data_IF_241714281810
#
_entry.id   IF_241714281810
#
_cell.length_a   1.000
_cell.length_b   1.000
_cell.length_c   1.000
_cell.angle_alpha   90.00
_cell.angle_beta   90.00
_cell.angle_gamma   90.00
#
_symmetry.space_group_name_H-M   'P 1'
#
loop_
_entity.id
_entity.type
_entity.pdbx_description
1 polymer ?
#
# COMPACT_ATOMS: atom_id res chain seq x y z
N UNK A 1 24.89 20.42 -4.85
CA UNK A 1 23.34 20.43 -4.45
C UNK A 1 23.05 21.71 -4.40
N UNK A 2 22.34 22.84 -4.57
CA UNK A 2 21.67 24.12 -4.11
C UNK A 2 21.30 24.64 -5.34
N UNK A 3 20.14 24.32 -6.17
CA UNK A 3 19.56 24.57 -7.26
C UNK A 3 18.71 25.81 -7.01
N UNK A 4 18.68 27.15 -6.81
CA UNK A 4 17.74 27.99 -6.42
C UNK A 4 17.69 28.51 -5.06
N UNK A 5 18.87 29.16 -4.01
CA UNK A 5 18.76 29.56 -2.81
C UNK A 5 18.07 30.59 -2.52
N UNK A 6 17.43 30.88 -1.92
CA UNK A 6 16.06 31.40 -1.33
C UNK A 6 15.12 31.80 -1.94
N UNK A 7 14.84 30.89 -2.81
CA UNK A 7 13.55 30.67 -3.32
C UNK A 7 12.66 30.11 -2.68
N UNK A 8 11.30 31.02 -2.06
CA UNK A 8 10.15 30.61 -1.28
C UNK A 8 9.54 29.71 -1.89
N UNK A 9 9.58 28.19 -1.36
CA UNK A 9 8.59 27.27 -1.57
C UNK A 9 7.31 27.71 -1.16
N UNK A 10 6.23 27.20 -2.08
CA UNK A 10 4.72 27.29 -1.95
C UNK A 10 3.96 26.19 -1.31
N UNK A 11 3.19 25.64 -1.02
CA UNK A 11 2.46 24.68 -0.60
C UNK A 11 1.66 24.09 -2.54
N UNK A 12 2.05 24.82 -3.46
CA UNK A 12 1.71 24.70 -5.06
C UNK A 12 3.47 24.12 -5.55
N UNK A 13 4.33 24.48 -5.26
CA UNK A 13 5.83 23.72 -5.64
C UNK A 13 5.68 22.18 -4.75
N UNK A 14 4.93 21.93 -3.72
CA UNK A 14 5.89 20.66 -2.86
C UNK A 14 5.24 19.90 -3.56
N UNK A 15 4.22 19.52 -4.34
CA UNK A 15 3.32 18.43 -5.29
C UNK A 15 4.73 18.29 -6.57
N UNK A 16 4.77 19.06 -6.89
CA UNK A 16 6.36 19.14 -8.06
C UNK A 16 7.57 18.51 -7.41
N UNK A 17 7.96 19.08 -6.46
CA UNK A 17 9.22 18.83 -5.51
C UNK A 17 9.10 17.71 -5.13
N UNK A 18 8.28 17.04 -4.33
CA UNK A 18 8.14 15.66 -4.15
C UNK A 18 7.78 14.68 -4.93
N UNK A 19 7.02 14.93 -6.00
CA UNK A 19 7.14 13.75 -6.86
C UNK A 19 8.21 13.60 -7.84
N UNK A 20 9.33 14.27 -8.03
CA UNK A 20 10.68 14.21 -8.68
C UNK A 20 11.21 13.54 -8.03
N UNK A 21 11.08 14.17 -6.53
CA UNK A 21 12.40 13.24 -5.24
C UNK A 21 11.42 11.71 -4.73
N UNK A 22 10.41 11.68 -4.85
CA UNK A 22 9.71 10.39 -4.76
C UNK A 22 10.03 9.13 -5.99
N UNK A 23 9.99 9.57 -7.24
CA UNK A 23 10.46 8.54 -7.89
C UNK A 23 11.76 8.77 -7.84
N UNK A 24 12.88 9.24 -7.18
CA UNK A 24 14.47 8.75 -7.38
C UNK A 24 14.25 8.08 -5.93
N UNK A 25 13.52 7.94 -4.77
CA UNK A 25 13.13 7.08 -3.88
C UNK A 25 12.90 6.35 -3.62
N UNK A 26 12.01 5.80 -4.98
CA UNK A 26 11.04 4.89 -4.76
C UNK A 26 11.50 3.73 -5.40
N UNK A 27 13.11 3.15 -5.06
CA UNK A 27 13.39 2.31 -6.18
C UNK A 27 12.82 0.64 -5.41
N UNK A 28 13.31 -0.27 -6.04
CA UNK A 28 13.09 -1.48 -5.74
C UNK A 28 13.54 -2.21 -5.13
N UNK A 29 15.12 -2.03 -4.68
CA UNK A 29 15.39 -2.09 -3.25
C UNK A 29 15.28 -1.77 -1.87
N UNK A 30 14.14 -0.43 -2.09
CA UNK A 30 13.79 -0.15 -0.78
C UNK A 30 12.35 -0.60 -0.67
N UNK A 31 11.91 -1.33 -1.52
CA UNK A 31 10.48 -2.10 -1.66
C UNK A 31 11.16 -3.28 -1.19
N UNK A 32 12.36 -4.20 -1.35
CA UNK A 32 12.61 -5.33 -1.10
C UNK A 32 13.12 -5.54 0.24
N UNK A 33 14.29 -4.48 0.48
CA UNK A 33 14.30 -4.26 1.74
C UNK A 33 13.17 -4.03 3.12
N UNK A 34 12.32 -3.24 2.60
CA UNK A 34 11.20 -3.30 3.29
C UNK A 34 10.02 -4.34 3.29
N UNK A 35 9.97 -5.27 2.62
CA UNK A 35 9.40 -6.86 3.09
C UNK A 35 10.54 -7.69 3.71
N UNK A 36 11.84 -7.89 3.56
CA UNK A 36 12.59 -8.39 4.50
C UNK A 36 13.02 -7.60 5.47
N UNK A 37 12.10 -6.35 6.10
CA UNK A 37 12.34 -6.08 7.69
C UNK A 37 11.15 -6.53 8.46
N UNK A 38 9.75 -6.71 7.61
CA UNK A 38 8.51 -7.02 8.01
C UNK A 38 8.64 -8.37 8.18
N UNK A 39 9.49 -9.51 7.61
CA UNK A 39 8.92 -10.58 7.60
C UNK A 39 8.21 -10.53 6.67
N UNK A 40 7.65 -10.10 6.24
CA UNK A 40 7.12 -10.50 4.85
C UNK A 40 7.53 -11.38 4.28
N UNK A 41 8.91 -11.23 3.36
CA UNK A 41 9.35 -11.87 2.24
C UNK A 41 10.81 -12.29 2.97
N UNK A 42 11.55 -13.45 3.06
CA UNK A 42 11.13 -14.33 3.99
C UNK A 42 10.14 -14.51 4.74
N UNK A 43 9.15 -14.71 4.86
CA UNK A 43 8.06 -15.33 5.83
C UNK A 43 8.47 -15.49 7.04
N UNK A 44 8.26 -14.42 7.75
CA UNK A 44 9.02 -14.74 9.22
C UNK A 44 7.83 -13.90 10.45
N UNK A 45 7.18 -14.41 10.99
CA UNK A 45 6.48 -13.61 11.89
C UNK A 45 6.59 -13.30 13.44
N UNK A 46 7.91 -13.75 13.93
CA UNK A 46 8.52 -13.80 14.98
C UNK A 46 9.35 -12.33 14.88
N UNK A 47 9.98 -11.64 13.58
CA UNK A 47 10.24 -10.58 13.59
C UNK A 47 9.64 -8.75 13.91
N UNK A 48 8.64 -9.01 14.04
CA UNK A 48 7.83 -8.04 14.60
C UNK A 48 7.30 -8.38 15.77
N UNK A 49 7.64 -7.43 17.25
CA UNK A 49 7.53 -7.43 18.21
C UNK A 49 6.08 -6.89 18.63
N UNK A 50 4.89 -7.92 19.66
CA UNK A 50 3.90 -7.48 19.95
C UNK A 50 3.39 -6.05 20.08
N UNK A 51 4.58 -5.30 20.40
CA UNK A 51 4.49 -3.79 20.82
C UNK A 51 4.27 -3.26 19.67
N UNK A 52 4.50 -3.61 17.99
CA UNK A 52 4.08 -2.74 17.45
C UNK A 52 2.82 -3.24 16.36
N UNK A 53 2.02 -3.72 17.13
CA UNK A 53 0.63 -4.43 17.34
C UNK A 53 -0.19 -3.51 17.96
N UNK A 54 0.46 -3.15 19.43
CA UNK A 54 -0.54 -2.12 20.22
C UNK A 54 -1.41 -1.26 19.93
N UNK A 55 -1.29 -0.57 18.80
CA UNK A 55 -2.17 0.42 17.89
C UNK A 55 -3.67 -0.20 17.28
N UNK A 56 -3.44 -1.59 16.85
CA UNK A 56 -4.05 -2.24 16.15
C UNK A 56 -5.68 -2.22 17.29
N UNK A 57 -5.28 -2.07 18.25
CA UNK A 57 -6.42 -2.75 19.38
C UNK A 57 -7.48 -1.45 19.41
N UNK A 58 -7.17 -0.98 19.26
CA UNK A 58 -8.32 0.50 18.83
C UNK A 58 -9.29 0.08 17.47
N UNK A 59 -8.29 -0.24 16.68
CA UNK A 59 -9.12 -0.45 15.14
C UNK A 59 -10.13 -1.49 15.38
N UNK A 60 -9.41 -3.03 16.30
CA UNK A 60 -10.31 -4.14 15.91
C UNK A 60 -11.71 -4.09 16.15
N UNK A 61 -12.40 -5.00 15.06
CA UNK A 61 -13.91 -5.10 14.63
C UNK A 61 -14.04 -6.76 15.55
N UNK A 62 -15.11 -6.98 15.97
CA UNK A 62 -15.02 -8.22 16.75
C UNK A 62 -15.00 -9.15 15.45
N UNK A 63 -14.85 -10.10 15.66
CA UNK A 63 -14.76 -11.14 13.98
C UNK A 63 -16.24 -11.46 14.41
N UNK A 64 -17.18 -11.51 13.27
CA UNK A 64 -18.71 -11.73 13.47
C UNK A 64 -17.66 -13.69 13.40
N UNK A 65 -18.34 -14.40 14.51
CA UNK A 65 -18.26 -15.79 14.47
C UNK A 65 -18.96 -16.54 13.14
N UNK A 66 -18.34 -17.14 12.24
CA UNK A 66 -19.01 -17.53 11.43
C UNK A 66 -17.61 -17.61 10.04
N UNK A 67 -16.77 -17.00 10.36
CA UNK A 67 -15.41 -17.71 9.50
C UNK A 67 -14.88 -18.74 10.11
N UNK A 68 -15.31 -20.33 10.01
CA UNK A 68 -14.55 -21.54 10.39
C UNK A 68 -13.49 -21.17 9.51
N UNK A 69 -12.35 -21.63 9.94
CA UNK A 69 -11.16 -21.69 8.92
C UNK A 69 -11.00 -23.30 8.68
N UNK A 70 -11.79 -23.62 7.18
CA UNK A 70 -11.21 -24.91 5.89
C UNK A 70 -12.28 -24.12 4.83
N UNK A 71 -12.04 -23.66 4.09
CA UNK A 71 -12.39 -24.21 2.63
C UNK A 71 -11.36 -22.97 1.44
N UNK A 72 -10.65 -24.14 0.98
CA UNK A 72 -9.71 -23.75 0.06
C UNK A 72 -10.39 -22.81 -0.72
N UNK A 73 -9.90 -21.26 -1.21
CA UNK A 73 -10.51 -20.50 -2.00
C UNK A 73 -10.47 -21.18 -3.08
N UNK A 74 -11.51 -21.94 -3.94
CA UNK A 74 -11.63 -22.05 -5.47
C UNK A 74 -12.28 -20.42 -5.68
N UNK A 75 -10.94 -19.80 -6.60
CA UNK A 75 -11.50 -18.52 -7.35
C UNK A 75 -11.98 -18.86 -9.11
N UNK A 76 -12.88 -19.82 -9.01
CA UNK A 76 -13.73 -19.84 -10.38
C UNK A 76 -15.03 -19.88 -9.69
N UNK A 77 -15.54 -19.15 -9.39
CA UNK A 77 -17.08 -19.07 -9.64
C UNK A 77 -17.25 -17.92 -9.67
N UNK A 78 -18.40 -17.68 -10.70
CA UNK A 78 -19.33 -16.05 -11.06
C UNK A 78 -18.77 -15.07 -11.13
N UNK A 79 -18.54 -14.98 -12.71
CA UNK A 79 -18.47 -13.64 -13.24
C UNK A 79 -19.85 -13.32 -14.20
N UNK A 80 -20.18 -12.27 -13.27
CA UNK A 80 -21.10 -11.52 -13.56
C UNK A 80 -20.86 -10.43 -14.63
N UNK A 81 -20.60 -10.56 -15.58
CA UNK A 81 -20.40 -9.63 -16.64
C UNK A 81 -21.77 -8.89 -16.74
N UNK A 82 -21.98 -7.86 -15.96
CA UNK A 82 -22.70 -6.93 -16.72
C UNK A 82 -22.20 -5.53 -16.68
N UNK A 83 -21.76 -5.84 -17.84
CA UNK A 83 -21.70 -4.42 -18.44
C UNK A 83 -21.18 -3.33 -17.73
N UNK A 84 -19.54 -3.26 -17.57
CA UNK A 84 -18.92 -1.30 -17.76
C UNK A 84 -19.11 -1.05 -19.49
N UNK A 85 -20.22 -0.67 -19.79
CA UNK A 85 -20.23 0.67 -21.31
C UNK A 85 -19.61 1.58 -20.96
N UNK A 86 -18.78 1.21 -21.44
CA UNK A 86 -17.37 2.66 -21.57
C UNK A 86 -17.77 3.09 -23.25
N UNK A 87 -18.50 4.18 -22.81
CA UNK A 87 -18.89 5.29 -23.88
C UNK A 87 -18.11 5.86 -24.17
N UNK A 88 -17.09 5.00 -24.96
CA UNK A 88 -15.24 6.65 -25.70
C UNK A 88 -15.97 7.83 -25.99
N UNK A 89 -16.19 8.76 -25.59
CA UNK A 89 -16.31 10.12 -26.19
C UNK A 89 -14.87 10.19 -26.55
N UNK A 90 -14.63 10.21 -28.12
CA UNK A 90 -14.22 10.41 -28.67
C UNK A 90 -14.46 11.62 -29.35
N UNK A 91 -13.46 12.60 -29.76
CA UNK A 91 -13.50 14.12 -29.92
C UNK A 91 -14.37 14.84 -30.71
#
# INVERSE_FOLDING_TARGET
MVNNPGKIITDRNIGHIFGEAYLKAATLEIAINGFQRTGIEPYNPHILSDIVFAPACVSERPLSAGRTETEDADWNSSGDESSINLQICEA
#
